data_IF_734705050615
#
_entry.id   IF_734705050615
#
_cell.length_a   1.000
_cell.length_b   1.000
_cell.length_c   1.000
_cell.angle_alpha   90.00
_cell.angle_beta   90.00
_cell.angle_gamma   90.00
#
_symmetry.space_group_name_H-M   'P 1'
#
loop_
_entity.id
_entity.type
_entity.pdbx_description
1 polymer ?
#
# COMPACT_ATOMS: atom_id res chain seq x y z
N UNK A 1 2.16 -18.43 -13.52
CA UNK A 1 0.64 -18.04 -13.15
C UNK A 1 -0.23 -16.89 -14.71
N UNK A 2 -1.09 -17.82 -15.32
CA UNK A 2 -1.70 -16.89 -16.52
C UNK A 2 -1.59 -15.53 -15.93
N UNK A 3 -2.29 -14.99 -14.80
CA UNK A 3 -2.96 -13.83 -14.73
C UNK A 3 -1.87 -12.35 -14.11
N UNK A 4 -0.54 -12.96 -13.98
CA UNK A 4 0.03 -11.79 -13.16
C UNK A 4 1.03 -11.48 -14.46
N UNK A 5 0.98 -10.53 -14.81
CA UNK A 5 1.99 -9.75 -16.43
C UNK A 5 2.19 -8.65 -15.80
N UNK A 6 3.46 -8.05 -16.14
CA UNK A 6 4.49 -7.13 -15.92
C UNK A 6 3.34 -5.16 -16.37
N UNK A 7 2.48 -5.81 -17.25
CA UNK A 7 1.18 -4.30 -17.03
C UNK A 7 0.46 -3.89 -16.31
N UNK A 8 -0.15 -5.53 -15.56
CA UNK A 8 -0.59 -5.58 -14.49
C UNK A 8 -0.37 -4.97 -13.00
N UNK A 9 1.30 -5.36 -13.01
CA UNK A 9 1.72 -4.77 -11.37
C UNK A 9 2.44 -2.95 -11.60
N UNK A 10 2.66 -3.20 -13.11
CA UNK A 10 2.73 -1.86 -13.19
C UNK A 10 1.71 -0.39 -13.78
N UNK A 11 0.72 -1.16 -13.85
CA UNK A 11 -1.06 -0.42 -13.57
C UNK A 11 -1.00 -0.31 -12.35
N UNK A 12 -0.73 -1.35 -11.28
CA UNK A 12 -1.16 -1.17 -9.70
C UNK A 12 -0.33 -0.29 -9.03
N UNK A 13 0.95 -0.28 -9.44
CA UNK A 13 2.06 0.80 -9.33
C UNK A 13 2.04 2.40 -9.11
N UNK A 14 1.54 2.63 -10.60
CA UNK A 14 0.95 3.94 -11.00
C UNK A 14 -0.28 4.47 -10.19
N UNK A 15 -1.56 3.74 -10.04
CA UNK A 15 -2.61 3.44 -9.32
C UNK A 15 -1.76 4.21 -7.56
N UNK A 16 -1.47 3.05 -7.37
CA UNK A 16 -1.13 3.24 -5.82
C UNK A 16 0.14 4.66 -5.49
N UNK A 17 0.90 4.58 -6.29
CA UNK A 17 1.78 6.05 -6.42
C UNK A 17 0.58 7.27 -6.18
N UNK A 18 0.22 7.52 -7.31
CA UNK A 18 -0.86 8.69 -7.27
C UNK A 18 -1.97 8.95 -6.73
N UNK A 19 -2.45 7.68 -5.76
CA UNK A 19 -3.58 7.84 -4.78
C UNK A 19 -2.47 8.24 -3.81
N UNK A 20 -1.31 7.49 -3.28
CA UNK A 20 -0.88 7.93 -2.34
C UNK A 20 -0.31 9.35 -2.32
N UNK A 21 -0.19 10.38 -3.48
CA UNK A 21 0.09 11.50 -3.50
C UNK A 21 -1.32 12.31 -3.02
N UNK A 22 -2.61 11.97 -3.68
CA UNK A 22 -3.45 12.38 -3.56
C UNK A 22 -4.00 12.67 -1.73
N UNK A 23 -3.54 11.18 -1.81
CA UNK A 23 -4.50 11.48 -0.26
C UNK A 23 -2.79 12.23 0.93
N UNK A 24 -1.83 12.08 0.28
CA UNK A 24 -0.84 12.94 1.01
C UNK A 24 -1.10 14.22 0.66
N UNK A 25 -1.55 15.06 -0.29
CA UNK A 25 -1.73 15.98 -0.54
C UNK A 25 -3.03 16.75 0.40
N UNK A 26 -4.11 15.86 0.44
CA UNK A 26 -5.17 16.30 1.42
C UNK A 26 -5.21 15.99 2.69
N UNK A 27 -4.25 15.05 3.44
CA UNK A 27 -3.36 14.98 4.77
C UNK A 27 -2.78 16.26 4.95
N UNK A 28 -1.91 16.87 4.10
CA UNK A 28 -0.84 18.37 4.82
C UNK A 28 -2.00 19.69 4.25
N UNK A 29 -2.65 19.40 3.28
CA UNK A 29 -3.59 20.36 3.22
C UNK A 29 -4.35 20.48 4.07
N UNK A 30 -5.55 19.95 3.80
CA UNK A 30 -7.29 19.68 4.42
C UNK A 30 -7.69 18.94 5.41
N UNK A 31 -6.53 17.77 5.46
CA UNK A 31 -7.17 16.92 6.75
C UNK A 31 -7.56 17.44 7.85
N UNK A 32 -6.39 18.66 8.73
CA UNK A 32 -7.04 19.20 10.10
C UNK A 32 -7.98 20.01 9.77
N UNK A 33 -8.26 20.62 8.64
CA UNK A 33 -9.15 21.93 8.50
C UNK A 33 -10.62 21.64 8.61
N UNK A 34 -10.59 20.28 7.77
CA UNK A 34 -11.83 19.02 7.81
C UNK A 34 -12.09 18.35 9.03
N UNK A 35 -11.00 17.96 9.64
CA UNK A 35 -11.46 17.41 10.73
C UNK A 35 -11.15 17.45 12.07
N UNK A 36 -11.13 18.63 12.29
CA UNK A 36 -9.94 19.48 13.48
C UNK A 36 -10.03 19.11 14.85
N UNK A 37 -11.16 18.12 15.09
CA UNK A 37 -10.82 17.05 16.40
C UNK A 37 -9.69 16.04 16.36
N UNK A 38 -9.14 15.59 15.05
CA UNK A 38 -8.18 14.72 14.64
C UNK A 38 -7.44 14.84 16.01
N UNK A 39 -6.86 13.62 16.85
CA UNK A 39 -5.74 13.54 17.31
C UNK A 39 -4.24 13.60 16.76
N UNK A 40 -3.23 14.22 16.73
CA UNK A 40 -1.50 14.13 15.97
C UNK A 40 -1.00 12.73 15.45
N UNK A 41 -1.83 11.57 16.57
CA UNK A 41 -1.26 10.91 15.97
C UNK A 41 -2.06 10.19 14.74
N UNK A 42 -2.93 10.05 15.04
CA UNK A 42 -3.86 10.56 13.67
C UNK A 42 -3.87 10.86 12.42
N UNK A 43 -3.18 12.22 12.42
CA UNK A 43 -2.50 12.97 11.35
C UNK A 43 -1.57 12.31 10.92
N UNK A 44 -0.65 12.00 12.18
CA UNK A 44 0.22 10.87 11.36
C UNK A 44 0.12 9.70 10.87
N UNK A 45 -0.74 8.96 11.54
CA UNK A 45 -1.27 7.92 11.26
C UNK A 45 -1.56 7.60 9.53
N UNK A 46 -2.01 8.55 9.41
CA UNK A 46 -2.99 9.29 7.88
C UNK A 46 -1.60 9.27 6.72
N UNK A 47 -0.26 10.06 6.99
CA UNK A 47 1.09 10.35 6.50
C UNK A 47 1.59 9.22 5.82
N UNK A 48 1.28 8.74 7.01
CA UNK A 48 1.83 6.80 7.18
C UNK A 48 1.75 6.16 6.03
N UNK A 49 0.41 6.20 6.00
CA UNK A 49 -0.33 5.68 5.40
C UNK A 49 -0.61 6.03 3.37
N UNK A 50 -0.24 7.39 3.44
CA UNK A 50 0.13 7.88 2.50
C UNK A 50 1.50 7.50 2.01
N UNK A 51 2.46 7.65 2.72
CA UNK A 51 3.57 7.37 1.79
C UNK A 51 4.20 5.96 1.91
N UNK A 52 2.92 5.09 2.67
CA UNK A 52 3.02 3.53 2.42
C UNK A 52 2.92 3.14 0.69
N UNK A 53 1.79 3.95 0.22
CA UNK A 53 1.16 3.90 -1.07
C UNK A 53 2.34 4.22 -1.81
N UNK A 54 2.65 5.41 -2.12
CA UNK A 54 3.67 6.13 -2.50
C UNK A 54 4.92 4.72 -2.74
N UNK A 55 5.30 4.63 -1.44
CA UNK A 55 6.63 3.89 -1.67
C UNK A 55 6.11 2.42 -2.30
N UNK A 56 5.34 1.65 -1.63
CA UNK A 56 5.18 0.11 -2.51
C UNK A 56 4.52 0.35 -4.03
N UNK A 57 4.06 1.87 -3.65
CA UNK A 57 3.42 1.81 -5.44
C UNK A 57 4.65 1.90 -6.75
N UNK A 58 5.79 2.71 -6.13
CA UNK A 58 7.41 2.59 -6.61
C UNK A 58 7.65 1.65 -6.62
N UNK A 59 7.82 0.64 -5.82
CA UNK A 59 8.49 -0.39 -6.08
C UNK A 59 7.86 -1.36 -6.64
N UNK A 60 6.45 -1.26 -6.94
CA UNK A 60 5.60 -2.30 -8.24
C UNK A 60 6.16 -1.75 -9.57
N UNK A 61 6.21 -0.95 -9.68
CA UNK A 61 6.96 -0.36 -10.96
C UNK A 61 8.26 -0.59 -11.19
N UNK A 62 8.79 -0.15 -9.94
CA UNK A 62 10.25 -0.73 -10.24
C UNK A 62 10.59 -2.55 -10.35
N UNK A 63 9.75 -3.34 -10.06
CA UNK A 63 9.55 -4.70 -10.25
C UNK A 63 8.83 -4.88 -11.20
N UNK A 64 8.09 -4.32 -11.98
CA UNK A 64 7.17 -4.41 -13.36
C UNK A 64 8.44 -4.74 -14.31
N UNK A 65 9.25 -3.14 -14.27
CA UNK A 65 10.76 -3.36 -15.24
C UNK A 65 11.83 -4.37 -15.13
N UNK A 66 11.65 -5.04 -13.61
CA UNK A 66 12.33 -6.02 -13.64
C UNK A 66 13.13 -6.95 -14.95
N UNK A 67 14.04 -6.74 -15.71
CA UNK A 67 14.57 -7.75 -16.78
C UNK A 67 13.88 -9.36 -16.50
N UNK A 68 14.43 -9.89 -15.40
CA UNK A 68 13.64 -11.08 -14.95
C UNK A 68 11.90 -11.35 -14.86
N UNK A 69 11.25 -10.43 -14.60
CA UNK A 69 9.70 -10.71 -14.57
C UNK A 69 9.06 -11.48 -15.73
N UNK A 70 9.75 -11.48 -17.16
CA UNK A 70 9.61 -12.14 -18.14
C UNK A 70 9.91 -13.53 -17.98
N UNK A 71 11.12 -13.73 -17.58
CA UNK A 71 11.72 -15.09 -17.48
C UNK A 71 12.03 -15.51 -16.92
N UNK A 72 11.49 -14.75 -15.75
CA UNK A 72 11.76 -15.85 -14.30
C UNK A 72 10.58 -17.10 -14.19
N UNK A 73 9.75 -17.61 -14.65
CA UNK A 73 8.48 -18.74 -14.44
C UNK A 73 7.68 -18.26 -13.59
N UNK A 74 7.66 -16.91 -13.54
CA UNK A 74 6.55 -16.27 -12.99
C UNK A 74 6.84 -16.50 -11.08
N UNK A 75 8.08 -15.71 -10.92
CA UNK A 75 8.99 -16.62 -9.55
C UNK A 75 8.63 -14.76 -8.86
N UNK A 76 8.56 -13.36 -9.75
CA UNK A 76 8.14 -11.82 -9.51
C UNK A 76 6.32 -12.19 -9.20
N UNK A 77 5.36 -13.06 -9.21
CA UNK A 77 3.99 -12.88 -9.79
C UNK A 77 3.87 -12.75 -7.81
N UNK A 78 4.22 -13.55 -6.91
CA UNK A 78 4.38 -13.83 -5.71
C UNK A 78 4.49 -12.51 -5.01
N UNK A 79 5.97 -12.02 -5.03
CA UNK A 79 6.09 -10.90 -4.35
C UNK A 79 5.67 -9.22 -4.34
N UNK A 80 4.86 -9.15 -6.32
CA UNK A 80 4.33 -8.17 -6.17
C UNK A 80 2.94 -8.32 -6.71
N UNK A 81 2.46 -9.50 -6.14
CA UNK A 81 0.75 -9.55 -5.34
C UNK A 81 1.14 -9.45 -3.70
N UNK A 82 1.87 -9.87 -2.98
CA UNK A 82 2.12 -9.34 -1.89
C UNK A 82 1.97 -8.46 -1.29
N UNK A 83 3.37 -7.40 -2.31
CA UNK A 83 3.22 -6.21 -1.58
C UNK A 83 2.23 -5.66 -2.16
N UNK A 84 1.10 -5.33 -3.05
CA UNK A 84 0.47 -4.97 -4.05
C UNK A 84 -0.98 -5.09 -1.90
N UNK A 85 -1.58 -6.21 -2.51
CA UNK A 85 -2.12 -6.49 -1.28
C UNK A 85 -2.45 -6.30 0.04
N UNK A 86 -0.80 -6.45 0.77
CA UNK A 86 -0.59 -6.26 1.68
C UNK A 86 -0.66 -4.55 1.60
N UNK A 87 -0.43 -3.90 0.96
CA UNK A 87 -0.21 -2.28 0.96
C UNK A 87 -1.62 -1.66 0.95
N UNK A 88 -3.10 -2.21 -0.03
CA UNK A 88 -3.84 -1.98 0.31
C UNK A 88 -4.90 -2.57 1.64
N UNK A 89 -4.43 -4.05 2.18
CA UNK A 89 -4.90 -3.77 3.30
C UNK A 89 -4.26 -2.75 4.49
N UNK A 90 -2.95 -2.63 4.43
CA UNK A 90 -2.29 -1.79 5.44
C UNK A 90 -2.51 -0.05 5.39
N UNK A 91 -2.20 0.32 4.19
CA UNK A 91 -3.04 1.89 3.81
C UNK A 91 -4.34 2.32 3.66
N UNK A 92 -4.84 1.27 3.30
CA UNK A 92 -6.65 0.93 2.89
C UNK A 92 -7.20 1.06 4.19
N UNK A 93 -7.04 0.16 5.51
CA UNK A 93 -7.71 0.14 6.87
C UNK A 93 -7.55 1.57 7.45
N UNK A 94 -5.70 1.97 7.08
CA UNK A 94 -5.61 3.13 8.01
C UNK A 94 -6.60 4.73 7.60
N UNK A 95 -6.58 4.90 6.48
CA UNK A 95 -7.76 6.36 6.09
C UNK A 95 -9.02 5.86 6.49
N UNK A 96 -9.95 5.08 6.45
CA UNK A 96 -11.22 4.90 7.17
C UNK A 96 -10.79 4.78 8.82
N UNK A 97 -9.91 4.05 9.04
CA UNK A 97 -9.29 4.07 10.84
C UNK A 97 -9.25 5.83 11.73
N UNK A 98 -8.80 6.60 10.86
CA UNK A 98 -8.67 7.65 10.86
C UNK A 98 -9.94 8.62 11.01
N UNK A 99 -10.79 8.42 9.71
CA UNK A 99 -12.30 9.51 9.69
C UNK A 99 -13.14 8.62 10.42
N UNK A 100 -12.69 7.15 10.93
CA UNK A 100 -14.57 6.60 11.05
C UNK A 100 -13.81 5.62 12.14
N UNK A 101 -12.69 5.76 13.02
CA UNK A 101 -12.28 4.38 14.20
C UNK A 101 -13.24 4.53 15.24
N UNK A 102 -14.05 4.86 15.41
CA UNK A 102 -15.12 4.34 16.30
C UNK A 102 -16.23 3.60 15.85
N UNK A 103 -16.57 3.75 14.53
CA UNK A 103 -17.08 2.58 13.61
C UNK A 103 -16.41 1.57 13.34
N UNK A 104 -15.13 2.13 13.09
CA UNK A 104 -14.57 0.95 11.46
C UNK A 104 -13.31 0.38 12.42
N UNK A 105 -13.29 0.64 13.75
CA UNK A 105 -12.22 0.17 14.52
C UNK A 105 -11.80 -1.31 15.05
N UNK A 106 -12.80 -1.71 15.22
CA UNK A 106 -13.09 -3.47 15.82
C UNK A 106 -12.41 -4.49 14.52
N UNK A 107 -13.21 -4.09 12.72
CA UNK A 107 -12.90 -4.39 11.78
C UNK A 107 -11.40 -4.21 11.17
N UNK A 108 -11.24 -3.20 11.61
CA UNK A 108 -10.07 -2.66 10.32
C UNK A 108 -9.02 -2.60 11.33
N UNK A 109 -8.99 -2.44 12.85
CA UNK A 109 -7.86 -2.24 13.55
C UNK A 109 -6.64 -3.61 13.10
N UNK A 110 -7.45 -4.69 13.27
CA UNK A 110 -6.19 -6.24 12.81
C UNK A 110 -5.77 -6.19 11.30
N UNK A 111 -6.58 -5.45 10.30
CA UNK A 111 -6.15 -5.40 8.92
C UNK A 111 -5.31 -4.53 8.99
N UNK A 112 -4.81 -3.43 9.75
CA UNK A 112 -3.33 -2.99 9.68
C UNK A 112 -2.35 -4.07 9.79
N UNK A 113 -1.83 -4.32 10.52
CA UNK A 113 -0.79 -5.46 10.91
C UNK A 113 -0.69 -6.62 9.98
N UNK A 114 -1.67 -7.06 9.69
CA UNK A 114 -2.15 -8.36 8.85
C UNK A 114 -1.36 -7.62 7.11
N UNK A 115 -2.26 -6.62 7.01
CA UNK A 115 -1.19 -5.71 5.93
C UNK A 115 0.41 -5.54 5.60
N UNK A 116 0.61 -5.36 6.90
CA UNK A 116 2.37 -4.94 7.36
C UNK A 116 2.97 -6.33 7.25
N UNK A 117 2.60 -7.02 7.55
CA UNK A 117 3.45 -8.96 7.32
C UNK A 117 3.01 -9.12 6.03
N UNK A 118 1.77 -8.93 5.02
CA UNK A 118 1.85 -9.96 4.28
C UNK A 118 2.90 -8.96 3.04
N UNK A 119 2.94 -7.68 3.45
CA UNK A 119 3.95 -6.83 2.34
C UNK A 119 5.58 -7.24 3.43
N UNK A 120 5.76 -7.31 3.93
CA UNK A 120 7.28 -8.34 4.72
C UNK A 120 7.17 -9.67 3.85
N UNK A 121 6.68 -10.42 4.30
CA UNK A 121 6.57 -11.49 3.06
C UNK A 121 6.99 -11.54 1.77
N UNK A 122 5.72 -10.19 1.07
CA UNK A 122 6.51 -10.12 -0.38
C UNK A 122 8.27 -9.86 -0.43
N UNK A 123 8.56 -8.67 0.15
CA UNK A 123 9.74 -8.50 -0.08
C UNK A 123 10.87 -9.73 0.50
N UNK A 124 10.80 -10.44 1.71
CA UNK A 124 11.29 -11.42 1.99
C UNK A 124 11.75 -12.82 1.06
N UNK A 125 10.29 -12.91 0.44
CA UNK A 125 10.41 -13.70 -1.03
C UNK A 125 11.23 -13.32 -1.79
N UNK A 126 11.42 -12.09 -2.22
CA UNK A 126 11.82 -11.93 -3.21
C UNK A 126 13.55 -12.27 -2.95
N UNK A 127 14.25 -11.85 -1.90
CA UNK A 127 15.62 -12.62 -1.42
C UNK A 127 15.92 -13.71 -2.13
N UNK A 128 14.97 -14.68 -1.93
CA UNK A 128 15.07 -16.20 -2.70
C UNK A 128 15.13 -16.53 -3.80
N UNK A 129 14.91 -15.28 -4.79
CA UNK A 129 14.58 -15.69 -6.27
C UNK A 129 15.30 -15.19 -7.51
#
# INVERSE_FOLDING_TARGET
MPFVNPSIIWRTGALFTASGIITGAFGSHALKSRYPDLSPFSVQSWSTASQYLIFNGVSLLAISLHPRFGTARGRLAFPSMAIAAGTLMFSGSIFPLVLARQKMGKFLGPVTPLGGSVMILGYLSMVVL
#
